data_IF_854874832943
#
_entry.id   IF_854874832943
#
_cell.length_a   1.000
_cell.length_b   1.000
_cell.length_c   1.000
_cell.angle_alpha   90.00
_cell.angle_beta   90.00
_cell.angle_gamma   90.00
#
_symmetry.space_group_name_H-M   'P 1'
#
loop_
_entity.id
_entity.type
_entity.pdbx_description
1 polymer ?
#
# COMPACT_ATOMS: atom_id res chain seq x y z
N UNK A 1 -28.78 -30.44 9.74
CA UNK A 1 -28.16 -29.37 9.54
C UNK A 1 -28.44 -27.92 10.37
N UNK A 2 -27.37 -27.35 11.06
CA UNK A 2 -28.14 -25.86 11.73
C UNK A 2 -28.47 -25.05 9.61
N UNK A 3 -29.75 -24.19 9.62
CA UNK A 3 -29.77 -23.27 8.72
C UNK A 3 -29.12 -22.12 9.12
N UNK A 4 -28.25 -21.84 7.83
CA UNK A 4 -27.08 -20.95 7.60
C UNK A 4 -28.15 -19.56 7.93
N UNK A 5 -28.17 -18.63 9.11
CA UNK A 5 -28.35 -17.24 9.04
C UNK A 5 -28.09 -16.43 7.78
N UNK A 6 -28.86 -15.40 7.50
CA UNK A 6 -28.54 -14.76 6.68
C UNK A 6 -27.74 -13.37 7.09
N UNK A 7 -26.76 -13.06 6.99
CA UNK A 7 -25.72 -12.25 7.58
C UNK A 7 -26.03 -11.18 6.55
N UNK A 8 -26.18 -9.80 7.35
CA UNK A 8 -26.74 -8.31 6.21
C UNK A 8 -26.28 -7.44 7.26
N UNK A 9 -25.73 -6.41 6.58
CA UNK A 9 -24.87 -4.79 6.77
C UNK A 9 -25.95 -3.98 6.56
N UNK A 10 -25.87 -2.84 7.03
CA UNK A 10 -26.45 -1.40 7.31
C UNK A 10 -25.94 -1.23 5.50
N UNK A 11 -27.19 -0.27 5.46
CA UNK A 11 -27.42 0.13 3.83
C UNK A 11 -26.26 0.89 3.62
N UNK A 12 -25.94 1.79 4.67
CA UNK A 12 -24.96 2.73 4.52
C UNK A 12 -23.52 2.54 5.12
N UNK A 13 -23.34 0.80 4.81
CA UNK A 13 -21.87 0.31 5.16
C UNK A 13 -21.11 0.78 4.38
N UNK A 14 -19.66 1.10 4.90
CA UNK A 14 -19.06 2.24 4.10
C UNK A 14 -17.46 0.47 3.40
N UNK A 15 -17.89 -0.23 2.77
CA UNK A 15 -16.95 -0.88 2.02
C UNK A 15 -15.85 -0.06 1.34
N UNK A 16 -14.38 -0.17 1.38
CA UNK A 16 -13.09 0.20 1.00
C UNK A 16 -12.12 -0.93 1.36
N UNK A 17 -10.81 -0.26 0.61
CA UNK A 17 -9.57 -0.84 0.72
C UNK A 17 -8.61 0.19 1.30
N UNK A 18 -7.26 0.07 2.06
CA UNK A 18 -6.52 0.23 2.46
C UNK A 18 -5.26 0.56 1.93
N UNK A 19 -3.98 1.29 2.29
CA UNK A 19 -2.48 0.91 1.67
C UNK A 19 -1.77 1.75 2.48
N UNK A 20 -0.57 1.96 2.38
CA UNK A 20 0.37 2.26 3.24
C UNK A 20 1.61 3.25 2.25
N UNK A 21 1.63 4.35 2.31
CA UNK A 21 2.62 5.41 1.42
C UNK A 21 3.91 4.85 1.10
N UNK A 22 4.28 4.02 2.09
CA UNK A 22 6.07 3.47 1.45
C UNK A 22 5.90 1.97 0.67
N UNK A 23 4.71 1.76 1.16
CA UNK A 23 4.55 0.06 0.20
C UNK A 23 3.97 0.14 -0.70
N UNK A 24 3.75 1.53 -1.59
CA UNK A 24 2.60 1.94 -2.83
C UNK A 24 3.17 2.83 -3.63
N UNK A 25 3.68 3.95 -2.94
CA UNK A 25 4.14 5.33 -3.71
C UNK A 25 5.13 5.19 -4.62
N UNK A 26 6.67 4.47 -3.89
CA UNK A 26 7.70 4.26 -4.90
C UNK A 26 7.99 6.01 -4.48
N UNK A 27 9.35 6.50 -5.65
CA UNK A 27 9.57 7.99 -5.90
C UNK A 27 10.05 8.51 -4.58
N UNK A 28 10.94 7.24 -4.03
CA UNK A 28 11.78 7.90 -2.63
C UNK A 28 12.48 9.11 -2.22
N UNK A 29 13.11 9.52 -3.86
CA UNK A 29 13.89 10.74 -4.35
C UNK A 29 13.46 11.91 -4.84
N UNK A 30 11.69 11.76 -4.76
CA UNK A 30 11.61 12.74 -6.06
C UNK A 30 10.87 13.99 -5.30
N UNK A 31 10.54 15.25 -6.06
CA UNK A 31 9.98 16.21 -5.29
C UNK A 31 9.87 16.86 -3.79
N UNK A 32 11.37 16.39 -3.76
CA UNK A 32 11.72 17.00 -2.11
C UNK A 32 11.09 16.04 -1.38
N UNK A 33 10.93 14.53 -1.23
CA UNK A 33 10.61 13.90 -0.27
C UNK A 33 12.31 13.65 0.24
N UNK A 34 12.41 13.21 1.85
CA UNK A 34 13.01 13.47 2.19
C UNK A 34 13.02 11.70 3.10
N UNK A 35 14.39 10.70 3.36
CA UNK A 35 14.16 9.05 3.36
C UNK A 35 13.51 9.49 4.97
N UNK A 36 12.69 8.28 5.53
CA UNK A 36 11.90 8.09 5.73
C UNK A 36 13.11 6.58 7.03
N UNK A 37 12.74 6.33 8.26
CA UNK A 37 13.31 5.46 8.26
C UNK A 37 13.42 3.99 7.73
N UNK A 38 12.28 3.60 7.21
CA UNK A 38 11.74 2.31 6.28
C UNK A 38 13.03 2.61 4.82
N UNK A 39 12.92 3.58 4.36
CA UNK A 39 14.28 3.75 3.59
C UNK A 39 16.36 3.24 3.84
N UNK A 40 15.57 3.76 5.33
CA UNK A 40 17.20 3.25 5.61
C UNK A 40 17.23 1.70 5.99
N UNK A 41 15.98 1.39 7.12
CA UNK A 41 16.28 0.15 7.18
C UNK A 41 16.22 -0.85 6.27
N UNK A 42 15.50 -0.82 5.18
CA UNK A 42 15.34 -1.42 3.96
C UNK A 42 16.68 -1.46 2.81
N UNK A 43 17.36 -1.04 2.87
CA UNK A 43 18.78 -0.59 2.28
C UNK A 43 19.85 -1.89 3.26
N UNK A 44 19.44 -2.22 4.73
CA UNK A 44 20.60 -2.70 5.45
C UNK A 44 20.49 -4.11 4.75
N UNK A 45 21.56 -4.82 4.69
CA UNK A 45 21.61 -6.04 3.73
C UNK A 45 21.37 -7.09 5.12
N UNK A 46 20.16 -8.37 4.39
CA UNK A 46 19.51 -9.32 5.58
C UNK A 46 18.22 -8.06 5.62
N UNK A 47 17.96 -7.63 6.11
CA UNK A 47 16.72 -6.39 6.54
C UNK A 47 15.42 -6.82 5.79
N UNK A 48 15.11 -7.05 4.17
CA UNK A 48 14.29 -7.61 4.08
C UNK A 48 14.32 -8.93 2.81
N UNK A 49 13.39 -9.54 2.68
CA UNK A 49 13.38 -10.79 2.21
C UNK A 49 14.14 -10.10 0.48
N UNK A 50 15.11 -10.63 0.18
CA UNK A 50 15.57 -10.87 -1.17
C UNK A 50 16.03 -9.48 -1.61
N UNK A 51 16.53 -8.51 0.01
CA UNK A 51 16.78 -7.01 -0.73
C UNK A 51 15.91 -6.07 -1.13
N UNK A 52 14.50 -6.65 -1.42
CA UNK A 52 13.45 -5.72 -1.12
C UNK A 52 13.33 -4.37 -0.60
N UNK A 53 13.39 -3.38 -1.57
CA UNK A 53 12.90 -1.90 -1.24
C UNK A 53 11.76 -1.05 -1.81
N UNK A 54 11.60 -0.21 -0.78
CA UNK A 54 10.03 0.81 -1.15
C UNK A 54 10.72 1.55 -2.56
N UNK A 55 11.70 1.43 -2.87
CA UNK A 55 12.26 3.04 -3.74
C UNK A 55 11.45 3.09 -4.87
N UNK A 56 11.04 1.82 -5.61
CA UNK A 56 9.63 2.31 -6.61
C UNK A 56 8.25 1.53 -6.32
N UNK A 57 8.34 0.18 -5.72
CA UNK A 57 7.22 -0.12 -5.08
C UNK A 57 5.91 -0.66 -6.17
N UNK A 58 4.82 -0.53 -6.03
CA UNK A 58 3.56 0.00 -7.00
C UNK A 58 3.91 0.98 -7.79
N UNK A 59 4.53 2.11 -7.70
CA UNK A 59 4.71 3.00 -8.42
C UNK A 59 3.17 3.99 -8.67
N UNK A 60 2.95 3.61 -7.47
CA UNK A 60 0.82 4.16 -6.69
C UNK A 60 1.43 6.11 -7.48
N UNK A 61 2.40 6.88 -6.85
CA UNK A 61 3.14 8.25 -6.89
C UNK A 61 2.71 8.42 -8.22
N UNK A 62 3.27 8.03 -9.26
CA UNK A 62 2.75 8.71 -10.72
C UNK A 62 1.77 7.84 -11.47
N UNK A 63 0.95 6.28 -10.39
CA UNK A 63 -0.45 5.95 -11.17
C UNK A 63 -1.43 6.20 -10.43
N UNK A 64 -1.70 6.67 -9.32
CA UNK A 64 -2.20 7.20 -8.60
C UNK A 64 -3.89 7.49 -9.27
N UNK A 65 -3.95 7.97 -10.59
CA UNK A 65 -5.13 8.14 -11.28
C UNK A 65 -5.73 6.79 -11.85
N UNK A 66 -4.62 6.22 -12.09
CA UNK A 66 -4.94 4.73 -12.42
C UNK A 66 -5.79 3.79 -11.49
N UNK A 67 -5.02 3.84 -10.74
CA UNK A 67 -5.24 3.01 -9.44
C UNK A 67 -6.56 3.54 -8.38
N UNK A 68 -6.76 4.74 -8.59
CA UNK A 68 -8.11 5.24 -7.95
C UNK A 68 -9.45 4.89 -9.57
N UNK A 69 -8.49 4.60 -10.27
CA UNK A 69 -9.92 4.64 -11.55
C UNK A 69 -10.09 2.74 -11.71
N UNK A 70 -9.74 2.22 -11.13
CA UNK A 70 -9.52 0.84 -10.39
C UNK A 70 -10.45 0.30 -8.92
N UNK A 71 -10.91 1.06 -8.43
CA UNK A 71 -11.44 1.11 -7.05
C UNK A 71 -13.01 1.38 -7.64
#
# INVERSE_FOLDING_TARGET
MPEAQNVSFPPSFLWGAATSAYQIEGAVRENGRTPSIWDTFSHTPGATAGGDTGDTAVDHYHRYRDDVALM
#
